data_IF_320672395753
#
_entry.id   IF_320672395753
#
_cell.length_a   1.000
_cell.length_b   1.000
_cell.length_c   1.000
_cell.angle_alpha   90.00
_cell.angle_beta   90.00
_cell.angle_gamma   90.00
#
_symmetry.space_group_name_H-M   'P 1'
#
loop_
_entity.id
_entity.type
_entity.pdbx_description
1 polymer ?
#
# COMPACT_ATOMS: atom_id res chain seq x y z
N UNK A 1 8.25 21.65 11.85
CA UNK A 1 7.82 19.97 10.66
C UNK A 1 6.68 20.60 10.04
N UNK A 2 6.51 20.09 9.25
CA UNK A 2 5.49 20.07 8.48
C UNK A 2 4.78 18.53 8.32
N UNK A 3 2.76 18.77 8.92
CA UNK A 3 2.77 17.41 9.29
C UNK A 3 2.03 17.11 7.78
N UNK A 4 2.28 16.18 7.25
CA UNK A 4 2.20 15.43 6.37
C UNK A 4 0.73 14.56 6.14
N UNK A 5 0.14 13.88 7.28
CA UNK A 5 -1.17 13.06 7.27
C UNK A 5 -2.01 13.76 8.29
N UNK A 6 -3.39 13.61 7.78
CA UNK A 6 -4.52 14.25 8.23
C UNK A 6 -5.31 13.31 8.77
N UNK A 7 -5.20 12.92 9.93
CA UNK A 7 -5.83 11.60 10.14
C UNK A 7 -4.63 10.89 11.23
N UNK A 8 -6.00 9.20 10.96
CA UNK A 8 -5.50 8.27 11.38
C UNK A 8 -4.26 7.64 10.40
N UNK A 9 -2.79 7.01 11.25
CA UNK A 9 -1.94 6.99 10.42
C UNK A 9 -2.02 5.18 10.54
N UNK A 10 -2.15 4.65 9.02
CA UNK A 10 -2.20 3.66 8.32
C UNK A 10 -2.85 2.87 9.27
N UNK A 11 -4.17 3.02 9.64
CA UNK A 11 -4.92 1.86 10.28
C UNK A 11 -5.86 1.18 9.08
N UNK A 12 -5.73 0.11 9.20
CA UNK A 12 -6.24 -0.94 8.27
C UNK A 12 -7.87 -0.25 7.91
N UNK A 13 -8.66 -0.68 7.15
CA UNK A 13 -10.06 -0.67 7.13
C UNK A 13 -10.78 -1.57 6.25
N UNK A 14 -11.72 -2.13 6.86
CA UNK A 14 -12.36 -3.35 5.87
C UNK A 14 -13.70 -3.11 5.39
N UNK A 15 -13.89 -3.91 4.14
CA UNK A 15 -14.87 -3.23 3.54
C UNK A 15 -15.97 -4.48 2.90
N UNK A 16 -17.14 -4.21 2.47
CA UNK A 16 -18.13 -5.04 2.17
C UNK A 16 -17.38 -5.54 0.67
N UNK A 17 -17.47 -6.92 0.42
CA UNK A 17 -17.56 -7.34 -1.01
C UNK A 17 -18.48 -8.35 -1.90
N UNK A 18 -19.86 -8.23 -0.54
CA UNK A 18 -20.64 -9.71 -0.78
C UNK A 18 -21.50 -9.39 -1.90
N UNK A 19 -21.55 -8.03 -2.51
CA UNK A 19 -22.56 -7.95 -3.37
C UNK A 19 -21.67 -8.03 -5.13
N UNK A 20 -20.51 -7.66 -5.17
CA UNK A 20 -19.71 -7.96 -6.21
C UNK A 20 -19.59 -9.52 -6.85
N UNK A 21 -19.76 -9.76 -7.88
CA UNK A 21 -18.88 -10.94 -8.13
C UNK A 21 -17.20 -10.66 -8.31
N UNK A 22 -16.74 -11.85 -9.18
CA UNK A 22 -15.29 -12.38 -8.98
C UNK A 22 -14.85 -11.25 -10.05
N UNK A 23 -15.64 -10.60 -10.95
CA UNK A 23 -14.69 -9.23 -11.27
C UNK A 23 -15.54 -7.40 -11.46
N UNK A 24 -15.83 -7.62 -10.55
CA UNK A 24 -16.73 -6.33 -9.92
C UNK A 24 -17.49 -5.79 -11.26
N UNK A 25 -18.55 -6.39 -11.82
CA UNK A 25 -18.61 -5.59 -12.79
C UNK A 25 -20.01 -4.44 -12.29
N UNK A 26 -19.87 -3.55 -12.67
CA UNK A 26 -20.12 -2.11 -13.10
C UNK A 26 -20.01 -1.79 -11.71
N UNK A 27 -19.11 -2.18 -10.48
CA UNK A 27 -18.75 -1.18 -9.32
C UNK A 27 -17.26 -0.78 -9.57
N UNK A 28 -17.56 0.66 -9.27
CA UNK A 28 -16.40 1.74 -9.50
C UNK A 28 -15.92 1.84 -8.44
N UNK A 29 -16.67 1.60 -6.92
CA UNK A 29 -15.94 1.79 -5.73
C UNK A 29 -16.55 1.05 -4.59
N UNK A 30 -15.63 0.44 -3.60
CA UNK A 30 -16.11 -0.07 -2.57
C UNK A 30 -16.03 0.77 -1.45
N UNK A 31 -17.19 1.42 -0.83
CA UNK A 31 -17.20 2.54 0.01
C UNK A 31 -18.17 2.06 1.37
N UNK A 32 -18.54 1.17 1.24
CA UNK A 32 -19.66 0.44 2.54
C UNK A 32 -18.20 -0.23 3.44
N UNK A 33 -17.25 0.73 4.41
CA UNK A 33 -16.43 0.40 5.73
C UNK A 33 -17.41 -0.16 6.50
N UNK A 34 -16.86 -1.84 6.38
CA UNK A 34 -17.92 -3.03 8.07
C UNK A 34 -17.34 -2.57 9.50
N UNK A 35 -15.50 -2.49 9.16
CA UNK A 35 -15.21 -2.88 10.37
C UNK A 35 -13.53 -2.29 10.23
N UNK A 36 -12.67 -1.88 11.32
CA UNK A 36 -11.13 -1.73 11.29
C UNK A 36 -10.99 -2.97 12.24
N UNK A 37 -9.98 -3.80 12.08
CA UNK A 37 -9.09 -4.64 12.52
C UNK A 37 -8.89 -3.82 13.87
N UNK A 38 -8.62 -5.15 15.21
CA UNK A 38 -8.50 -4.06 16.52
C UNK A 38 -7.18 -4.48 16.16
N UNK A 39 -6.51 -3.08 17.22
CA UNK A 39 -4.88 -3.56 17.50
C UNK A 39 -4.89 -4.48 18.54
N UNK A 40 -3.86 -5.23 18.60
CA UNK A 40 -3.35 -6.38 19.22
C UNK A 40 -1.89 -5.82 19.83
N UNK A 41 -1.35 -5.13 19.40
CA UNK A 41 0.47 -4.71 19.83
C UNK A 41 0.95 -3.64 18.65
N UNK A 42 1.53 -2.97 19.76
CA UNK A 42 2.84 -2.16 19.19
C UNK A 42 3.98 -2.58 19.99
N UNK A 43 5.09 -2.87 19.44
CA UNK A 43 6.47 -3.04 20.15
C UNK A 43 7.33 -2.60 19.05
N UNK A 44 8.73 -2.23 20.04
CA UNK A 44 9.75 -1.33 19.07
C UNK A 44 11.03 -2.40 19.65
N UNK A 45 10.83 -2.96 17.93
CA UNK A 45 11.59 -4.29 17.61
C UNK A 45 12.91 -4.54 17.70
N UNK A 46 13.56 -2.88 16.96
CA UNK A 46 14.91 -2.67 16.50
C UNK A 46 14.51 -1.32 16.72
N UNK A 47 15.91 -0.90 17.52
CA UNK A 47 16.43 0.67 17.56
C UNK A 47 17.65 0.59 17.53
N UNK A 48 18.39 1.22 16.52
CA UNK A 48 19.71 0.75 16.05
C UNK A 48 20.27 2.04 15.48
N UNK A 49 21.84 2.44 15.30
CA UNK A 49 22.24 3.57 14.25
C UNK A 49 21.66 3.53 13.41
N UNK A 50 21.86 2.33 12.20
CA UNK A 50 21.25 2.11 10.84
C UNK A 50 19.70 2.00 10.39
N UNK A 51 18.66 1.60 11.67
CA UNK A 51 17.49 1.76 11.66
C UNK A 51 16.46 1.46 12.71
N UNK A 52 15.55 2.00 12.81
CA UNK A 52 14.46 1.75 13.73
C UNK A 52 12.87 0.85 13.18
N UNK A 53 12.91 -0.55 14.04
CA UNK A 53 11.63 -1.15 13.16
C UNK A 53 10.85 -1.27 14.43
N UNK A 54 9.09 -0.58 14.09
CA UNK A 54 8.30 -0.64 15.07
C UNK A 54 7.45 -1.68 14.60
N UNK A 55 6.84 -3.03 15.41
CA UNK A 55 6.15 -4.06 14.84
C UNK A 55 4.63 -3.64 15.18
N UNK A 56 3.49 -3.17 14.72
CA UNK A 56 2.13 -3.56 14.78
C UNK A 56 1.30 -4.83 14.13
N UNK A 57 0.55 -5.48 14.99
CA UNK A 57 -0.55 -6.34 14.91
C UNK A 57 -1.66 -5.96 15.25
N UNK A 58 -2.66 -6.17 13.85
CA UNK A 58 -4.28 -5.76 14.25
C UNK A 58 -4.63 -7.63 14.21
N UNK A 59 -5.53 -7.66 14.97
CA UNK A 59 -7.01 -9.18 14.20
C UNK A 59 -8.11 -8.79 14.20
N UNK A 60 -8.83 -9.58 13.28
CA UNK A 60 -9.97 -9.22 13.11
C UNK A 60 -10.35 -10.69 13.15
N UNK A 61 -11.51 -11.17 13.90
CA UNK A 61 -12.12 -12.87 13.76
C UNK A 61 -11.22 -13.65 13.86
N UNK A 62 -10.62 -14.60 13.04
CA UNK A 62 -9.53 -15.83 12.21
C UNK A 62 -8.53 -15.21 11.96
N UNK A 63 -8.75 -13.62 11.57
CA UNK A 63 -7.80 -13.45 10.59
C UNK A 63 -6.34 -12.32 12.02
N UNK A 64 -5.54 -12.08 11.05
CA UNK A 64 -4.11 -10.93 11.07
C UNK A 64 -3.24 -10.65 10.50
N UNK A 65 -2.67 -9.16 10.90
CA UNK A 65 -1.94 -8.46 9.89
C UNK A 65 -0.72 -8.52 11.25
N UNK A 66 0.10 -8.43 10.59
CA UNK A 66 1.32 -7.91 11.09
C UNK A 66 2.26 -6.74 9.69
N UNK A 67 2.42 -5.52 10.73
CA UNK A 67 3.33 -4.95 9.67
C UNK A 67 4.47 -4.39 10.91
N UNK A 68 5.55 -4.46 9.63
CA UNK A 68 7.11 -3.76 10.48
C UNK A 68 7.16 -2.74 9.50
N UNK A 69 7.23 -1.57 10.12
CA UNK A 69 7.33 -0.39 9.92
C UNK A 69 9.05 0.00 10.10
N UNK A 70 9.76 0.25 9.04
CA UNK A 70 11.11 0.20 9.05
C UNK A 70 11.32 1.69 9.13
N UNK A 71 12.27 2.08 9.24
CA UNK A 71 12.92 3.68 9.32
C UNK A 71 14.35 3.43 9.12
N UNK A 72 15.02 3.56 8.28
CA UNK A 72 16.47 3.73 7.91
C UNK A 72 16.89 5.11 8.55
N UNK A 73 18.05 4.72 8.65
CA UNK A 73 18.74 6.45 9.09
C UNK A 73 19.32 7.04 7.85
N UNK A 74 18.98 8.42 7.54
CA UNK A 74 18.73 9.45 6.14
C UNK A 74 17.83 9.17 5.68
N UNK A 75 16.64 8.15 5.51
CA UNK A 75 15.95 7.81 4.64
C UNK A 75 14.55 9.04 4.93
N UNK A 76 14.10 9.07 3.98
CA UNK A 76 12.52 10.03 3.60
C UNK A 76 11.30 8.88 3.60
N UNK A 77 11.30 7.61 3.10
CA UNK A 77 10.84 6.49 2.85
C UNK A 77 10.54 6.16 4.45
N UNK A 78 8.81 5.66 4.76
CA UNK A 78 8.96 4.15 5.99
C UNK A 78 8.53 3.43 4.76
N UNK A 79 9.27 2.03 4.81
CA UNK A 79 9.11 0.56 4.68
C UNK A 79 8.39 -0.10 5.60
N UNK A 80 7.19 -0.90 4.45
CA UNK A 80 6.32 -1.38 5.38
C UNK A 80 6.54 -2.70 5.06
N UNK A 81 7.03 -4.23 5.94
CA UNK A 81 6.57 -5.27 5.38
C UNK A 81 5.47 -5.88 6.44
N UNK A 82 4.55 -6.14 5.13
CA UNK A 82 3.05 -6.91 5.73
C UNK A 82 3.28 -8.51 5.69
N UNK A 83 2.43 -8.82 6.66
CA UNK A 83 2.03 -10.51 6.29
C UNK A 83 0.58 -10.44 7.39
N UNK A 84 -0.24 -11.31 6.56
CA UNK A 84 -1.18 -11.11 6.18
C UNK A 84 -1.69 -12.65 6.44
N UNK A 85 -2.36 -12.90 7.80
CA UNK A 85 -3.25 -14.67 7.17
C UNK A 85 -4.35 -13.67 7.06
N UNK A 86 -5.85 -14.37 6.57
CA UNK A 86 -6.79 -14.14 6.24
C UNK A 86 -7.85 -14.79 5.88
N UNK A 87 -8.68 -15.07 6.57
CA UNK A 87 -9.84 -16.09 6.09
C UNK A 87 -11.51 -15.43 6.70
N UNK A 88 -11.68 -14.16 6.13
CA UNK A 88 -12.76 -13.28 6.56
C UNK A 88 -13.54 -13.11 4.28
N UNK A 89 -14.26 -14.35 4.13
CA UNK A 89 -14.86 -14.58 2.91
C UNK A 89 -15.74 -12.89 2.39
N UNK A 90 -15.55 -12.17 0.88
CA UNK A 90 -16.89 -11.80 0.72
C UNK A 90 -16.31 -10.04 1.80
N UNK A 91 -15.01 -9.93 1.77
CA UNK A 91 -14.38 -8.42 2.10
C UNK A 91 -13.38 -7.93 1.49
N UNK A 92 -13.06 -6.97 1.62
CA UNK A 92 -11.73 -5.73 1.01
C UNK A 92 -11.01 -5.26 2.24
N UNK A 93 -9.65 -5.62 2.28
CA UNK A 93 -8.71 -5.15 3.33
C UNK A 93 -7.82 -3.62 2.46
N UNK A 94 -8.00 -2.84 2.87
CA UNK A 94 -7.49 -1.55 2.29
C UNK A 94 -6.18 -0.87 3.25
N UNK A 95 -5.43 0.17 3.25
CA UNK A 95 -4.34 0.71 4.10
C UNK A 95 -4.68 1.88 3.57
N UNK A 96 -5.33 3.00 4.37
CA UNK A 96 -5.59 4.38 4.20
C UNK A 96 -4.19 4.84 4.23
N UNK A 97 -4.24 6.16 3.91
CA UNK A 97 -3.13 7.44 4.22
C UNK A 97 -3.84 8.47 3.73
N UNK A 98 -4.19 9.63 5.30
CA UNK A 98 -4.84 10.95 4.44
C UNK A 98 -3.80 11.92 4.39
N UNK A 99 -4.15 12.53 3.01
CA UNK A 99 -2.68 13.72 2.84
C UNK A 99 -3.70 15.07 3.94
N UNK A 100 -2.41 15.58 4.29
CA UNK A 100 -3.38 16.83 5.36
C UNK A 100 -3.55 18.37 4.51
N UNK A 101 -4.28 18.90 4.18
CA UNK A 101 -4.94 19.84 3.48
C UNK A 101 -6.04 19.74 3.01
N UNK A 102 -6.25 20.86 1.57
CA UNK A 102 -7.25 21.08 0.99
C UNK A 102 -7.11 20.62 -0.41
N UNK A 103 -7.87 20.40 -0.80
CA UNK A 103 -8.28 20.22 -2.73
C UNK A 103 -7.02 19.43 -3.48
N UNK A 104 -7.38 18.34 -2.74
CA UNK A 104 -6.49 16.67 -3.00
C UNK A 104 -6.57 16.17 -4.60
N UNK A 105 -5.32 16.22 -5.01
CA UNK A 105 -5.36 15.69 -6.01
C UNK A 105 -4.80 14.11 -6.12
N UNK A 106 -5.17 13.00 -6.72
CA UNK A 106 -4.02 12.18 -6.30
C UNK A 106 -3.65 11.90 -8.40
N UNK A 107 -2.78 11.13 -7.81
CA UNK A 107 -1.91 10.67 -9.15
C UNK A 107 -1.33 8.99 -9.08
N UNK A 108 -1.45 8.51 -10.58
CA UNK A 108 -0.88 7.06 -10.27
C UNK A 108 -0.01 6.82 -11.12
N UNK A 109 0.58 5.71 -10.81
CA UNK A 109 1.74 5.64 -12.22
C UNK A 109 1.03 4.57 -13.40
N UNK A 110 1.64 4.89 -14.36
CA UNK A 110 0.96 4.02 -15.63
C UNK A 110 2.24 3.56 -16.50
N UNK A 111 1.83 2.61 -17.20
CA UNK A 111 3.12 2.25 -18.63
C UNK A 111 3.21 3.33 -19.18
N UNK A 112 4.95 3.60 -18.45
CA UNK A 112 5.78 4.80 -19.67
C UNK A 112 5.06 5.99 -18.91
N UNK A 113 4.54 6.48 -18.15
CA UNK A 113 4.20 7.97 -16.95
C UNK A 113 3.22 8.24 -15.80
N UNK A 114 2.22 8.89 -16.14
CA UNK A 114 1.51 9.02 -14.44
C UNK A 114 0.68 9.82 -15.17
N UNK A 115 -0.63 9.13 -14.23
CA UNK A 115 -1.89 9.96 -14.98
C UNK A 115 -2.44 10.80 -13.72
N UNK A 116 -3.08 11.71 -13.82
CA UNK A 116 -3.81 12.52 -12.58
C UNK A 116 -6.02 12.17 -12.52
N UNK A 117 -6.02 11.90 -11.56
CA UNK A 117 -7.47 11.37 -11.28
C UNK A 117 -7.72 12.12 -10.59
N UNK A 118 -9.22 12.33 -10.35
CA UNK A 118 -10.29 13.29 -8.96
C UNK A 118 -9.81 12.28 -7.55
N UNK A 119 -9.81 12.69 -6.82
CA UNK A 119 -10.06 11.99 -5.57
C UNK A 119 -11.84 11.70 -4.99
N UNK A 120 -12.85 11.32 -5.72
CA UNK A 120 -13.63 10.79 -5.90
C UNK A 120 -14.09 9.63 -5.82
N UNK A 121 -13.06 8.54 -5.06
CA UNK A 121 -13.34 7.16 -4.48
C UNK A 121 -13.13 5.70 -5.41
N UNK A 122 -13.15 6.08 -6.69
CA UNK A 122 -13.05 4.90 -7.79
C UNK A 122 -12.01 4.40 -7.61
N UNK A 123 -12.25 2.84 -7.92
CA UNK A 123 -11.02 2.01 -7.85
C UNK A 123 -10.07 2.51 -9.10
N UNK A 124 -8.63 2.79 -8.96
CA UNK A 124 -8.01 3.11 -9.80
C UNK A 124 -6.37 2.20 -10.20
N UNK A 125 -6.27 1.29 -10.86
CA UNK A 125 -5.37 0.67 -11.32
C UNK A 125 -3.75 1.52 -10.96
N UNK A 126 -2.76 1.21 -10.57
CA UNK A 126 -1.43 1.73 -10.67
C UNK A 126 -0.11 0.20 -10.92
N UNK A 127 0.94 1.10 -11.41
CA UNK A 127 2.10 -0.11 -11.42
C UNK A 127 2.74 -0.41 -9.94
N UNK A 128 3.63 0.40 -9.77
CA UNK A 128 4.16 0.37 -8.58
C UNK A 128 4.11 1.83 -7.42
N UNK A 129 3.22 2.47 -7.89
CA UNK A 129 2.94 3.55 -6.59
C UNK A 129 1.32 4.22 -7.20
N UNK A 130 0.77 4.51 -6.41
CA UNK A 130 0.08 5.91 -6.13
C UNK A 130 0.32 7.07 -5.07
N UNK A 131 -0.36 7.96 -5.22
CA UNK A 131 0.04 9.68 -4.55
C UNK A 131 -1.32 10.16 -4.40
N UNK A 132 -1.40 10.90 -3.29
CA UNK A 132 -1.91 11.84 -3.14
C UNK A 132 -1.33 12.96 -2.19
N UNK A 133 -1.70 14.42 -3.31
CA UNK A 133 -1.13 15.68 -3.12
C UNK A 133 -2.24 16.83 -2.49
N UNK A 134 -1.91 17.90 -1.27
CA UNK A 134 -2.68 18.62 -1.53
C UNK A 134 -1.61 19.58 -0.82
N UNK A 135 -2.23 21.00 -1.13
CA UNK A 135 -1.54 22.38 -0.51
C UNK A 135 -0.37 22.56 -0.73
N UNK A 136 0.79 21.61 -1.86
CA UNK A 136 2.03 21.48 -2.17
C UNK A 136 2.93 20.33 -1.20
N UNK A 137 1.99 19.82 -0.84
CA UNK A 137 2.84 18.96 -0.07
C UNK A 137 1.86 16.82 -0.41
N UNK A 138 2.49 16.06 -0.57
CA UNK A 138 1.90 14.31 -0.65
C UNK A 138 2.52 13.39 -0.27
N UNK A 139 2.02 12.66 0.07
CA UNK A 139 2.37 10.88 0.33
C UNK A 139 1.82 9.96 -0.48
N UNK A 140 3.28 9.30 -0.95
CA UNK A 140 2.83 8.38 -1.50
C UNK A 140 2.78 6.86 -1.21
N UNK A 141 1.85 6.39 -1.54
CA UNK A 141 1.82 4.45 -1.51
C UNK A 141 2.74 3.62 -2.72
N UNK A 142 3.54 3.28 -1.94
CA UNK A 142 4.33 2.57 -3.33
C UNK A 142 4.54 1.09 -3.09
N UNK A 143 4.02 0.36 -3.69
CA UNK A 143 3.72 -1.48 -3.48
C UNK A 143 4.92 -2.14 -4.27
N UNK A 144 5.35 -3.47 -4.01
CA UNK A 144 6.03 -4.36 -4.65
C UNK A 144 4.91 -5.19 -5.33
N UNK A 145 3.68 -5.59 -4.66
CA UNK A 145 3.12 -6.63 -5.30
C UNK A 145 1.24 -6.21 -5.25
N UNK A 146 0.77 -5.18 -5.32
CA UNK A 146 -0.54 -4.31 -4.81
C UNK A 146 -0.46 -3.67 -6.46
N UNK A 147 -1.39 -3.54 -6.70
CA UNK A 147 -1.74 -2.93 -8.11
C UNK A 147 -3.20 -1.80 -8.06
N UNK A 148 -4.34 -2.16 -6.78
CA UNK A 148 -5.08 -1.12 -7.27
C UNK A 148 -4.96 -0.20 -6.04
N UNK A 149 -5.62 0.81 -6.22
CA UNK A 149 -6.12 2.05 -5.11
C UNK A 149 -7.70 2.52 -5.57
N UNK A 150 -7.32 3.61 -4.61
CA UNK A 150 -8.70 4.46 -4.72
C UNK A 150 -8.38 5.69 -3.58
N UNK A 151 -9.03 6.91 -3.86
CA UNK A 151 -8.61 7.80 -3.20
C UNK A 151 -10.07 9.04 -2.60
N UNK A 152 -10.94 8.56 -1.93
CA UNK A 152 -12.23 9.28 -1.82
C UNK A 152 -11.70 10.55 -0.94
N UNK A 153 -11.67 11.70 -1.25
CA UNK A 153 -11.60 12.62 -0.29
C UNK A 153 -10.14 13.16 -0.18
N UNK A 154 -9.18 12.71 -0.68
CA UNK A 154 -7.75 12.76 0.15
C UNK A 154 -7.00 11.90 1.08
N UNK A 155 -7.95 10.46 0.77
CA UNK A 155 -7.34 9.39 1.46
C UNK A 155 -7.33 8.43 0.16
N UNK A 156 -6.09 8.32 0.27
CA UNK A 156 -5.62 6.93 -0.73
C UNK A 156 -5.20 6.21 0.20
N UNK A 157 -6.17 4.88 -0.54
CA UNK A 157 -6.67 3.68 0.02
C UNK A 157 -5.17 2.64 -0.47
N UNK A 158 -4.75 2.12 -0.34
CA UNK A 158 -3.95 0.94 -1.44
C UNK A 158 -4.85 -0.61 -0.84
N UNK A 159 -5.21 -1.02 -1.62
CA UNK A 159 -5.79 -2.24 -1.56
C UNK A 159 -5.39 -3.61 -1.41
N UNK A 160 -4.61 -4.42 0.11
CA UNK A 160 -4.10 -4.84 -0.05
C UNK A 160 -4.78 -6.58 0.19
N UNK A 161 -6.02 -6.38 0.09
CA UNK A 161 -6.32 -8.11 -0.64
C UNK A 161 -7.78 -7.87 -0.97
N UNK A 162 -8.29 -8.30 -1.89
CA UNK A 162 -10.12 -8.44 -1.83
C UNK A 162 -10.32 -10.12 -2.46
N UNK A 163 -10.83 -10.45 -1.57
CA UNK A 163 -11.45 -11.66 -0.67
C UNK A 163 -12.93 -11.86 -1.49
N UNK A 164 -12.89 -12.51 -2.77
CA UNK A 164 -14.18 -12.60 -3.42
C UNK A 164 -14.52 -14.01 -3.96
N UNK A 165 -15.41 -13.98 -4.36
CA UNK A 165 -16.31 -16.07 -5.23
C UNK A 165 -14.70 -16.24 -6.32
N UNK A 166 -14.23 -17.26 -6.29
CA UNK A 166 -13.42 -17.56 -7.37
C UNK A 166 -14.39 -17.71 -8.77
N UNK A 167 -13.62 -17.18 -9.64
CA UNK A 167 -14.17 -17.17 -10.57
C UNK A 167 -15.77 -17.54 -11.36
N UNK A 168 -16.70 -17.27 -10.63
CA UNK A 168 -18.31 -16.94 -10.40
C UNK A 168 -18.76 -15.17 -10.83
N UNK A 169 -19.61 -15.05 -11.80
CA UNK A 169 -20.50 -13.91 -12.05
C UNK A 169 -21.51 -13.16 -11.04
N UNK A 170 -22.40 -14.67 -10.74
CA UNK A 170 -23.89 -14.06 -10.15
C UNK A 170 -24.67 -15.63 -9.77
N UNK A 171 -24.11 -16.22 -8.40
CA UNK A 171 -24.15 -17.34 -8.08
C UNK A 171 -25.71 -17.44 -7.36
N UNK A 172 -26.17 -18.52 -8.04
CA UNK A 172 -26.84 -19.35 -7.25
C UNK A 172 -26.79 -20.49 -6.45
N UNK A 173 -25.87 -20.75 -6.19
CA UNK A 173 -25.24 -22.22 -5.58
C UNK A 173 -25.03 -21.36 -3.89
N UNK A 174 -25.08 -22.63 -3.21
CA UNK A 174 -24.94 -21.55 -1.57
C UNK A 174 -23.73 -21.55 -1.47
N UNK A 175 -23.24 -20.82 -0.42
CA UNK A 175 -22.23 -20.59 -0.09
C UNK A 175 -21.09 -21.47 0.25
N UNK A 176 -21.41 -22.88 0.43
CA UNK A 176 -20.77 -23.71 0.65
C UNK A 176 -20.03 -24.64 -0.40
N UNK A 177 -20.52 -23.93 -1.76
CA UNK A 177 -20.09 -24.68 -2.91
C UNK A 177 -18.64 -23.59 -3.40
N UNK A 178 -18.77 -22.22 -3.16
CA UNK A 178 -17.94 -21.82 -3.43
C UNK A 178 -16.06 -21.65 -2.97
N UNK A 179 -15.27 -21.79 -3.80
CA UNK A 179 -13.81 -20.96 -3.15
C UNK A 179 -13.68 -19.38 -3.31
N UNK A 180 -12.64 -19.01 -2.71
CA UNK A 180 -12.51 -17.99 -2.33
C UNK A 180 -11.39 -17.38 -3.08
N UNK A 181 -10.88 -15.86 -3.10
CA UNK A 181 -9.46 -15.25 -3.78
C UNK A 181 -8.90 -15.24 -2.32
N UNK A 182 -7.53 -14.77 -2.24
CA UNK A 182 -7.02 -13.92 -1.50
C UNK A 182 -6.85 -14.74 0.12
N UNK A 183 -7.30 -15.93 0.41
CA UNK A 183 -7.26 -16.75 1.65
C UNK A 183 -5.90 -16.82 1.95
N UNK A 184 -5.64 -17.40 3.29
CA UNK A 184 -4.43 -17.53 3.75
C UNK A 184 -3.36 -16.38 4.52
N UNK A 185 -1.86 -17.24 3.34
CA UNK A 185 -0.96 -16.66 4.24
C UNK A 185 -0.53 -15.56 2.97
N UNK A 186 -0.60 -14.25 2.84
CA UNK A 186 -0.11 -13.19 2.28
C UNK A 186 1.05 -12.74 2.68
N UNK A 187 2.46 -12.26 2.27
CA UNK A 187 3.49 -11.58 2.47
C UNK A 187 3.76 -10.26 1.00
N UNK A 188 4.00 -9.38 1.30
CA UNK A 188 4.35 -7.95 0.55
C UNK A 188 4.84 -6.92 1.20
N UNK A 189 5.81 -6.10 0.32
CA UNK A 189 6.24 -4.73 0.88
C UNK A 189 5.30 -3.51 0.54
N UNK A 190 4.87 -2.71 1.24
CA UNK A 190 4.94 -1.27 0.54
C UNK A 190 5.73 -0.46 0.94
N UNK A 191 5.79 0.92 0.91
CA UNK A 191 6.37 2.15 1.13
C UNK A 191 5.66 3.63 1.62
N UNK A 192 5.72 4.33 2.48
CA UNK A 192 5.10 5.50 2.41
C UNK A 192 6.15 6.41 2.11
N UNK A 193 6.21 7.56 1.26
CA UNK A 193 7.06 8.19 1.32
C UNK A 193 6.01 9.66 1.28
N UNK A 194 6.99 10.75 2.11
CA UNK A 194 5.95 12.09 2.46
C UNK A 194 6.60 13.01 1.23
N UNK A 195 6.70 13.96 0.83
CA UNK A 195 7.04 14.35 -0.13
C UNK A 195 6.68 16.13 -0.44
N UNK A 196 7.39 16.81 -0.44
CA UNK A 196 7.02 18.23 -1.28
C UNK A 196 6.99 18.73 -2.48
N UNK A 197 5.93 19.22 -2.94
CA UNK A 197 5.64 19.28 -3.85
C UNK A 197 5.04 18.25 -4.82
N UNK A 198 4.33 18.46 -5.98
CA UNK A 198 3.92 17.18 -7.13
C UNK A 198 4.22 16.24 -7.36
N UNK A 199 3.51 14.88 -7.35
CA UNK A 199 4.66 13.73 -7.53
C UNK A 199 4.86 13.25 -8.40
N UNK A 200 4.71 14.18 -9.67
CA UNK A 200 5.77 14.23 -10.57
C UNK A 200 7.00 14.75 -10.73
N UNK A 201 7.36 15.69 -9.62
CA UNK A 201 8.08 16.56 -9.61
C UNK A 201 8.87 15.99 -8.69
N UNK A 202 8.89 15.38 -7.44
CA UNK A 202 9.11 14.10 -6.20
C UNK A 202 10.17 13.39 -7.04
N UNK A 203 11.03 12.08 -6.00
CA UNK A 203 11.82 11.41 -6.09
C UNK A 203 10.89 9.94 -5.76
N UNK A 204 9.28 9.60 -5.91
CA UNK A 204 8.00 8.78 -5.90
C UNK A 204 8.92 7.75 -6.88
N UNK A 205 8.87 7.83 -8.46
CA UNK A 205 9.70 7.01 -9.42
C UNK A 205 10.98 6.11 -8.85
N UNK A 206 12.17 7.08 -8.32
CA UNK A 206 13.20 6.26 -7.60
C UNK A 206 12.96 5.31 -6.78
N UNK A 207 12.34 6.10 -5.40
CA UNK A 207 11.42 4.98 -4.50
C UNK A 207 11.32 3.95 -4.39
N UNK A 208 10.21 4.07 -5.71
CA UNK A 208 9.23 2.82 -6.30
C UNK A 208 10.58 1.97 -6.98
N UNK A 209 11.35 2.60 -7.90
CA UNK A 209 12.19 1.51 -8.78
C UNK A 209 13.07 0.50 -7.19
N UNK A 210 13.59 1.82 -6.62
CA UNK A 210 14.55 0.74 -4.86
C UNK A 210 13.79 -0.26 -4.32
N UNK A 211 12.24 0.29 -4.33
CA UNK A 211 11.37 -1.21 -3.75
C UNK A 211 11.75 -2.17 -5.10
N UNK A 212 11.18 -2.33 -6.10
CA UNK A 212 10.96 -3.19 -7.09
C UNK A 212 12.00 -3.57 -7.64
N UNK A 213 12.83 -2.52 -8.00
CA UNK A 213 14.48 -3.24 -8.71
C UNK A 213 15.25 -3.97 -8.04
N UNK A 214 15.47 -5.29 -7.32
CA UNK A 214 16.82 -5.86 -6.57
C UNK A 214 17.60 -5.80 -7.10
N UNK A 215 18.46 -5.39 -6.25
CA UNK A 215 20.15 -4.96 -6.52
C UNK A 215 20.75 -6.78 -6.94
N UNK A 216 20.99 -6.93 -8.13
CA UNK A 216 21.80 -7.91 -8.72
C UNK A 216 23.72 -8.10 -8.33
N UNK A 217 24.21 -8.47 -7.62
CA UNK A 217 25.71 -8.95 -7.18
C UNK A 217 26.44 -9.91 -8.85
N UNK A 218 26.79 -9.53 -9.54
CA UNK A 218 27.39 -10.74 -10.20
C UNK A 218 29.28 -10.82 -9.77
N UNK A 219 29.63 -11.59 -9.40
CA UNK A 219 31.01 -11.92 -8.95
C UNK A 219 31.64 -11.30 -10.41
N UNK A 220 32.85 -11.01 -10.43
CA UNK A 220 34.25 -10.81 -11.95
C UNK A 220 35.52 -10.93 -11.20
N UNK A 221 36.10 -11.12 -12.44
CA UNK A 221 37.66 -11.03 -12.03
C UNK A 221 38.11 -9.88 -11.48
N UNK A 222 39.31 -9.89 -11.24
CA UNK A 222 39.94 -8.72 -11.37
C UNK A 222 40.32 -7.61 -12.11
N UNK A 223 40.08 -5.95 -11.93
CA UNK A 223 39.16 -5.70 -13.45
C UNK A 223 39.47 -4.32 -12.44
N UNK A 224 39.96 -3.34 -12.87
CA UNK A 224 40.02 -1.50 -12.94
C UNK A 224 38.95 -1.13 -13.10
N UNK A 225 38.45 -0.42 -11.62
CA UNK A 225 36.64 0.03 -11.77
C UNK A 225 36.60 1.44 -11.98
N UNK A 226 35.84 1.89 -12.67
CA UNK A 226 36.01 3.19 -12.95
C UNK A 226 34.99 4.33 -12.16
N UNK A 227 34.97 3.84 -11.09
CA UNK A 227 34.34 4.67 -9.96
C UNK A 227 35.49 5.23 -9.12
N UNK A 228 35.37 6.43 -8.89
CA UNK A 228 36.23 6.67 -7.84
C UNK A 228 36.50 5.87 -6.11
N UNK A 229 37.67 5.43 -6.06
CA UNK A 229 37.92 5.29 -4.76
C UNK A 229 37.44 6.24 -3.47
N UNK A 230 36.48 6.28 -2.64
CA UNK A 230 35.76 6.92 -1.64
C UNK A 230 37.08 6.83 -0.49
N UNK A 231 37.95 7.03 -0.14
CA UNK A 231 38.83 7.52 0.68
C UNK A 231 37.70 7.54 2.13
N UNK A 232 37.80 6.07 2.61
CA UNK A 232 37.35 5.87 4.38
C UNK A 232 37.97 6.69 4.94
#
# INVERSE_FOLDING_TARGET
GHEYVGGEFCVPAIFDNTKPDTWAHMIFRFHDEIAKPELASIELVECGAARAVVRVKHVYNGSYLTQDFILAAGSKVIRVKCRILWQEPLTILKMPVTVAGSDPISTYEIPAGFIKRPCNGEEEPALTWGDVTAEGYGVSLISDAKYSYDCPDGTLRLTMLRNCIFADHYSNRPAADFSYTDEGLQRFEYAIYPHKGAAEASEVQQEADKLNQKLVAVPVGYHKGALPRKKS
#
